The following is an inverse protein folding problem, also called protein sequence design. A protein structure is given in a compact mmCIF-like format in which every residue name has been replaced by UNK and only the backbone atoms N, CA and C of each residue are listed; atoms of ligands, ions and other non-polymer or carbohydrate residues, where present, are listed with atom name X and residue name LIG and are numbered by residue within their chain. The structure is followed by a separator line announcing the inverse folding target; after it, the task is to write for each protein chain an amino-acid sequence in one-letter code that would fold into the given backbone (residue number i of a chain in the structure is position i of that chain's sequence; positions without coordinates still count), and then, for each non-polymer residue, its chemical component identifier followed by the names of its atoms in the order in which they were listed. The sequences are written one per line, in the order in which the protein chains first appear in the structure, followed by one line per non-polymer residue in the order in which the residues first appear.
data_IF_641701409018
#
_entry.id   IF_641701409018
#
_cell.length_a   1.000
_cell.length_b   1.000
_cell.length_c   1.000
_cell.angle_alpha   90.00
_cell.angle_beta   90.00
_cell.angle_gamma   90.00
#
_symmetry.space_group_name_H-M   'P 1'
#
loop_
_entity.id
_entity.type
_entity.pdbx_description
1 polymer ?
#
# COMPACT_ATOMS: atom_id res chain seq x y z
N UNK A 1 -2.26 81.31 -37.74
CA UNK A 1 -2.37 80.32 -36.49
C UNK A 1 -3.39 78.82 -35.95
N UNK A 2 -4.63 78.85 -37.11
CA UNK A 2 -5.22 77.68 -37.38
C UNK A 2 -4.77 76.36 -38.15
N UNK A 3 -3.91 76.45 -38.62
CA UNK A 3 -3.53 75.31 -39.75
C UNK A 3 -2.52 74.35 -38.47
N UNK A 4 -2.23 74.86 -37.51
CA UNK A 4 -1.13 73.55 -36.80
C UNK A 4 -2.43 73.33 -35.45
N UNK A 5 -3.31 73.72 -35.28
CA UNK A 5 -3.73 72.60 -34.38
C UNK A 5 -4.23 71.73 -35.40
N UNK A 6 -5.32 71.73 -36.10
CA UNK A 6 -5.89 71.10 -36.82
C UNK A 6 -5.58 69.63 -37.32
N UNK A 7 -3.59 69.79 -37.59
CA UNK A 7 -2.65 68.79 -37.83
C UNK A 7 -2.51 67.94 -36.06
N UNK A 8 -2.36 68.73 -35.12
CA UNK A 8 -2.29 68.02 -34.11
C UNK A 8 -3.68 67.13 -33.48
N UNK A 9 -4.61 67.76 -34.21
CA UNK A 9 -6.21 66.66 -33.56
C UNK A 9 -6.26 65.06 -34.30
N UNK A 10 -5.74 65.47 -35.80
CA UNK A 10 -5.62 64.60 -36.59
C UNK A 10 -4.80 63.65 -36.13
N UNK A 11 -3.46 63.82 -35.36
CA UNK A 11 -2.81 63.06 -35.50
C UNK A 11 -2.86 62.08 -34.20
N UNK A 12 -3.72 62.92 -33.30
CA UNK A 12 -4.02 62.80 -32.01
C UNK A 12 -5.44 61.15 -32.29
N UNK A 13 -6.22 61.59 -32.81
CA UNK A 13 -7.24 60.76 -33.50
C UNK A 13 -6.68 59.71 -33.98
N UNK A 14 -5.32 59.39 -35.00
CA UNK A 14 -5.05 58.36 -35.61
C UNK A 14 -4.06 57.41 -34.64
N UNK A 15 -3.33 57.94 -33.59
CA UNK A 15 -2.28 57.51 -32.69
C UNK A 15 -4.01 56.86 -31.43
N UNK A 16 -4.76 57.01 -31.19
CA UNK A 16 -6.17 57.19 -30.36
C UNK A 16 -6.52 55.67 -30.94
N UNK A 17 -6.77 55.72 -32.52
CA UNK A 17 -8.15 54.38 -33.29
C UNK A 17 -6.26 52.98 -33.62
N UNK A 18 -5.00 53.54 -33.57
CA UNK A 18 -4.27 52.41 -33.62
C UNK A 18 -4.02 51.90 -32.20
N UNK A 19 -4.52 52.61 -31.10
CA UNK A 19 -3.55 51.80 -29.63
C UNK A 19 -5.16 51.08 -29.36
N UNK A 20 -6.74 51.38 -29.63
CA UNK A 20 -7.56 50.27 -29.57
C UNK A 20 -7.47 49.28 -30.67
N UNK A 21 -7.08 49.06 -31.87
CA UNK A 21 -6.90 48.27 -32.65
C UNK A 21 -5.63 47.45 -32.33
N UNK A 22 -4.61 47.74 -31.16
CA UNK A 22 -3.88 47.18 -30.57
C UNK A 22 -4.52 45.93 -29.69
N UNK A 23 -5.24 46.78 -29.01
CA UNK A 23 -5.70 45.97 -27.59
C UNK A 23 -6.79 44.86 -27.62
N UNK A 24 -7.49 45.58 -28.99
CA UNK A 24 -8.77 44.30 -29.88
C UNK A 24 -8.12 43.46 -30.08
N UNK A 25 -6.49 43.71 -30.51
CA UNK A 25 -6.29 42.45 -31.63
C UNK A 25 -5.35 41.50 -30.40
N UNK A 26 -5.24 41.45 -29.34
CA UNK A 26 -4.46 40.72 -28.15
C UNK A 26 -5.78 39.92 -27.62
N UNK A 27 -7.01 40.19 -27.68
CA UNK A 27 -8.49 39.30 -27.28
C UNK A 27 -8.62 38.78 -27.94
N UNK A 28 -8.07 38.85 -29.62
CA UNK A 28 -8.61 37.49 -30.84
C UNK A 28 -7.75 36.40 -30.90
N UNK A 29 -6.54 36.60 -29.45
CA UNK A 29 -5.17 35.60 -30.44
C UNK A 29 -5.88 33.91 -29.37
N UNK A 30 -6.92 34.09 -28.60
CA UNK A 30 -7.30 32.80 -28.14
C UNK A 30 -8.07 32.34 -29.31
N UNK A 31 -7.69 31.03 -30.05
CA UNK A 31 -8.60 30.07 -30.49
C UNK A 31 -8.82 29.30 -29.39
N UNK A 32 -9.97 28.84 -28.66
CA UNK A 32 -10.26 27.95 -28.64
C UNK A 32 -11.11 26.63 -29.16
N UNK A 33 -9.69 26.20 -29.60
CA UNK A 33 -9.96 24.73 -30.00
C UNK A 33 -10.62 23.66 -29.31
N UNK A 34 -11.95 22.87 -29.56
CA UNK A 34 -12.14 21.36 -29.23
C UNK A 34 -11.37 20.63 -29.62
N UNK A 35 -10.26 20.35 -28.21
CA UNK A 35 -9.47 19.15 -28.56
C UNK A 35 -10.44 17.78 -28.30
N UNK A 36 -10.74 17.30 -28.65
CA UNK A 36 -11.27 15.63 -28.17
C UNK A 36 -10.12 14.69 -28.24
N UNK A 37 -9.73 14.47 -27.15
CA UNK A 37 -8.75 13.18 -27.02
C UNK A 37 -9.70 11.82 -26.25
N UNK A 38 -8.97 10.39 -26.92
CA UNK A 38 -9.14 9.07 -26.14
C UNK A 38 -8.47 8.90 -25.17
N UNK A 39 -8.24 8.02 -24.49
CA UNK A 39 -7.05 7.75 -23.69
C UNK A 39 -7.76 6.11 -23.27
N UNK A 40 -7.21 4.91 -23.54
CA UNK A 40 -7.19 3.92 -22.66
C UNK A 40 -6.35 3.22 -21.67
N UNK A 41 -6.64 2.53 -20.71
CA UNK A 41 -5.98 2.33 -19.85
C UNK A 41 -6.57 0.40 -19.70
N UNK A 42 -5.33 -0.47 -19.33
CA UNK A 42 -5.67 -1.78 -18.74
C UNK A 42 -5.69 -1.82 -17.71
N UNK A 43 -6.91 -2.32 -16.85
CA UNK A 43 -6.44 -2.87 -15.22
C UNK A 43 -5.85 -4.12 -15.35
N UNK A 44 -5.33 -4.66 -14.17
CA UNK A 44 -5.23 -5.80 -14.12
C UNK A 44 -5.77 -6.98 -13.99
N UNK A 45 -6.06 -8.16 -14.53
CA UNK A 45 -7.19 -8.95 -14.97
C UNK A 45 -6.98 -9.77 -13.65
N UNK A 46 -5.76 -9.83 -12.59
CA UNK A 46 -6.13 -10.52 -11.20
C UNK A 46 -4.92 -9.80 -10.00
N UNK A 47 -5.72 -10.03 -9.08
CA UNK A 47 -4.58 -9.47 -7.98
C UNK A 47 -3.83 -10.49 -7.82
N UNK A 48 -2.13 -10.30 -7.74
CA UNK A 48 -1.25 -10.62 -7.69
C UNK A 48 -1.51 -11.62 -6.23
N UNK A 49 -0.35 -12.32 -6.51
CA UNK A 49 -0.45 -13.43 -4.42
C UNK A 49 1.33 -12.43 -3.83
N UNK A 50 1.13 -12.46 -2.52
CA UNK A 50 2.06 -12.35 -1.93
C UNK A 50 2.66 -13.60 -1.38
N UNK A 51 3.84 -13.30 -0.59
CA UNK A 51 4.32 -14.74 0.07
C UNK A 51 4.60 -14.12 1.13
N UNK A 52 4.02 -14.41 2.77
CA UNK A 52 3.98 -14.60 3.89
C UNK A 52 5.03 -15.10 4.67
N UNK A 53 5.89 -14.37 5.17
CA UNK A 53 7.07 -15.12 6.37
C UNK A 53 6.64 -14.56 8.08
N UNK A 54 6.38 -15.71 8.68
CA UNK A 54 6.24 -15.13 10.04
C UNK A 54 7.87 -16.05 10.75
N UNK A 55 8.17 -14.99 11.96
CA UNK A 55 9.23 -15.50 12.65
C UNK A 55 8.67 -15.17 14.25
N UNK A 56 8.55 -16.21 14.79
CA UNK A 56 8.35 -16.54 16.20
C UNK A 56 9.90 -15.98 17.00
N UNK A 57 9.92 -15.27 18.08
CA UNK A 57 11.06 -14.93 18.37
C UNK A 57 11.39 -15.24 19.90
N UNK A 58 11.60 -16.49 20.39
CA UNK A 58 12.17 -16.93 21.67
C UNK A 58 11.40 -18.41 22.07
N UNK A 59 11.30 -19.18 23.03
CA UNK A 59 10.79 -20.20 23.39
C UNK A 59 9.39 -19.71 24.06
N UNK A 60 8.46 -21.03 23.91
CA UNK A 60 7.17 -20.87 24.33
C UNK A 60 7.29 -21.87 25.72
N UNK A 61 6.49 -21.43 26.64
CA UNK A 61 6.40 -22.55 28.25
C UNK A 61 5.20 -22.24 28.44
N UNK A 62 4.31 -23.00 29.02
CA UNK A 62 2.75 -22.83 29.16
C UNK A 62 2.91 -21.58 30.20
N UNK A 63 1.27 -20.80 29.44
CA UNK A 63 1.11 -19.42 30.43
C UNK A 63 2.28 -18.56 29.51
N UNK A 64 2.90 -18.64 28.77
CA UNK A 64 3.48 -17.81 28.04
C UNK A 64 3.55 -17.32 26.77
N UNK A 65 3.77 -16.42 26.24
CA UNK A 65 3.77 -15.82 25.15
C UNK A 65 5.00 -15.25 24.27
N UNK A 66 5.14 -15.20 22.85
CA UNK A 66 5.78 -14.92 22.23
C UNK A 66 5.90 -13.99 20.95
N UNK A 67 6.62 -13.21 20.79
CA UNK A 67 6.36 -12.07 19.77
C UNK A 67 6.45 -12.85 18.27
N UNK A 68 6.06 -12.28 16.97
CA UNK A 68 5.66 -13.02 16.25
C UNK A 68 5.92 -11.68 14.91
N UNK A 69 7.09 -11.74 14.53
CA UNK A 69 7.11 -10.62 12.96
C UNK A 69 7.20 -11.23 11.67
N UNK A 70 6.41 -10.68 10.99
CA UNK A 70 5.83 -10.77 9.66
C UNK A 70 6.92 -9.89 9.08
N UNK A 71 7.02 -10.70 7.43
CA UNK A 71 7.61 -9.96 6.42
C UNK A 71 6.81 -10.49 5.07
N UNK A 72 7.35 -9.75 3.85
CA UNK A 72 6.57 -10.14 2.88
C UNK A 72 7.28 -10.00 1.63
N UNK A 73 7.18 -10.71 1.03
CA UNK A 73 7.63 -10.71 -0.23
C UNK A 73 6.43 -10.91 -1.79
N UNK A 74 6.69 -9.64 -2.48
CA UNK A 74 5.86 -9.70 -3.26
C UNK A 74 6.51 -9.30 -5.44
N UNK A 75 6.49 -10.87 -5.63
CA UNK A 75 7.13 -11.34 -7.03
C UNK A 75 6.09 -10.05 -8.53
N UNK A 76 5.12 -9.56 -8.05
CA UNK A 76 3.87 -9.06 -8.98
C UNK A 76 4.91 -7.69 -9.65
N UNK A 77 4.32 -7.53 -10.69
CA UNK A 77 4.96 -5.85 -10.88
C UNK A 77 3.72 -4.79 -11.21
N UNK A 78 3.03 -5.70 -10.15
CA UNK A 78 2.45 -3.92 -9.15
C UNK A 78 2.33 -4.38 -7.77
N UNK A 79 2.19 -2.94 -7.26
CA UNK A 79 1.70 -2.88 -6.05
C UNK A 79 0.83 -3.87 -5.17
N UNK A 80 0.87 -4.42 -4.18
CA UNK A 80 0.03 -5.52 -3.87
C UNK A 80 -0.09 -4.70 -2.15
N UNK A 81 -1.54 -5.00 -1.27
CA UNK A 81 -1.60 -4.89 0.05
C UNK A 81 -2.03 -5.75 0.54
N UNK A 82 -1.23 -6.06 1.95
CA UNK A 82 -1.53 -7.03 2.86
C UNK A 82 -3.01 -6.55 3.30
N UNK A 83 -3.59 -6.90 4.12
CA UNK A 83 -5.11 -6.98 4.69
C UNK A 83 -4.61 -7.25 6.00
N UNK A 84 -5.33 -8.00 6.70
CA UNK A 84 -5.56 -8.77 7.68
C UNK A 84 -4.47 -9.99 7.93
N UNK A 85 -3.32 -9.89 8.26
CA UNK A 85 -2.45 -11.81 8.41
C UNK A 85 -3.75 -12.36 9.06
N UNK A 86 -3.92 -13.40 8.75
CA UNK A 86 -4.24 -14.67 9.42
C UNK A 86 -3.08 -15.87 9.96
N UNK A 87 -3.11 -16.07 10.66
CA UNK A 87 -2.10 -17.89 11.07
C UNK A 87 -2.41 -18.90 12.12
N UNK A 88 -1.96 -19.66 11.12
CA UNK A 88 -2.92 -21.47 11.67
C UNK A 88 -1.67 -21.86 12.24
N UNK A 89 -1.58 -22.34 13.37
CA UNK A 89 -0.44 -23.43 13.88
C UNK A 89 -0.46 -24.80 13.92
N UNK A 90 0.52 -25.01 13.52
CA UNK A 90 0.74 -26.35 13.53
C UNK A 90 1.81 -27.29 14.08
N UNK A 91 2.27 -28.38 14.84
CA UNK A 91 2.98 -28.67 15.31
C UNK A 91 3.80 -30.16 14.69
N UNK A 92 5.37 -30.23 14.61
CA UNK A 92 5.67 -31.07 14.10
C UNK A 92 4.89 -32.27 14.45
N UNK A 93 4.94 -33.39 13.16
CA UNK A 93 4.15 -34.81 13.61
C UNK A 93 4.94 -35.69 14.70
N UNK A 94 5.74 -35.67 15.33
CA UNK A 94 6.65 -36.46 16.26
C UNK A 94 6.01 -35.82 17.35
N UNK A 95 5.82 -34.35 17.94
CA UNK A 95 5.20 -34.44 19.37
C UNK A 95 3.49 -34.14 19.08
N UNK A 96 3.05 -33.65 17.65
CA UNK A 96 1.54 -34.27 17.58
C UNK A 96 1.37 -35.70 18.02
N UNK A 97 1.69 -36.41 17.87
CA UNK A 97 1.38 -37.87 17.83
C UNK A 97 1.59 -38.47 19.89
N UNK A 98 2.46 -37.53 19.97
CA UNK A 98 2.81 -37.70 21.25
C UNK A 98 1.59 -37.14 22.13
N UNK A 99 0.51 -36.05 21.77
CA UNK A 99 -0.27 -35.51 22.11
C UNK A 99 0.05 -33.99 22.31
N UNK A 100 1.05 -33.63 22.25
CA UNK A 100 1.01 -32.14 22.03
C UNK A 100 0.29 -31.39 20.65
N UNK A 101 -0.73 -30.56 20.94
CA UNK A 101 -2.01 -30.41 19.74
C UNK A 101 -2.26 -28.91 19.72
N UNK A 102 -2.10 -28.33 18.48
CA UNK A 102 -2.42 -27.24 18.19
C UNK A 102 -2.90 -26.12 18.82
N UNK A 103 -4.40 -26.51 19.42
CA UNK A 103 -5.14 -26.14 20.56
C UNK A 103 -4.27 -25.78 22.04
N UNK A 104 -3.38 -26.22 22.21
CA UNK A 104 -2.30 -25.47 23.15
C UNK A 104 -2.03 -24.46 23.04
N UNK A 105 -1.65 -23.51 21.39
CA UNK A 105 -1.02 -22.06 21.10
C UNK A 105 -2.09 -21.62 20.67
N UNK A 106 -2.12 -20.55 20.91
CA UNK A 106 -3.28 -19.21 20.25
C UNK A 106 -2.30 -17.43 19.67
N UNK A 107 -3.13 -17.27 18.36
CA UNK A 107 -2.50 -16.41 17.98
C UNK A 107 -3.68 -16.07 17.10
N UNK A 108 -4.13 -14.18 17.45
CA UNK A 108 -4.81 -13.26 17.02
C UNK A 108 -4.17 -13.23 15.67
N UNK A 109 -5.20 -12.93 14.70
CA UNK A 109 -5.21 -11.89 13.22
C UNK A 109 -4.54 -10.43 13.61
N UNK A 110 -3.67 -10.10 12.72
CA UNK A 110 -3.23 -9.03 12.89
C UNK A 110 -3.34 -8.10 11.92
N UNK A 111 -3.97 -7.20 11.97
CA UNK A 111 -4.48 -6.18 10.89
C UNK A 111 -3.61 -5.10 10.56
N UNK A 112 -2.66 -5.45 9.27
CA UNK A 112 -1.55 -4.62 9.01
C UNK A 112 -1.75 -3.50 7.28
N UNK A 113 -2.66 -3.47 6.92
CA UNK A 113 -3.23 -2.35 5.67
C UNK A 113 -1.84 -1.81 5.28
N UNK A 114 -0.97 -2.91 5.30
CA UNK A 114 0.07 -2.12 4.14
C UNK A 114 0.49 -2.39 2.77
N UNK A 115 1.01 -1.53 2.00
CA UNK A 115 1.19 -1.61 0.42
C UNK A 115 3.03 -1.75 0.31
N UNK A 116 3.00 -3.42 -0.33
CA UNK A 116 3.99 -4.26 -0.72
C UNK A 116 4.53 -3.74 -1.99
N UNK A 117 5.22 -2.78 -2.28
CA UNK A 117 5.95 -2.17 -4.10
C UNK A 117 5.96 -3.69 -4.54
N UNK A 118 5.86 -3.07 -6.00
CA UNK A 118 6.03 -4.29 -6.86
C UNK A 118 7.62 -4.68 -6.64
N UNK A 119 8.23 -5.90 -7.09
CA UNK A 119 9.65 -6.85 -7.02
C UNK A 119 10.31 -6.59 -5.80
N UNK A 120 9.53 -6.01 -4.84
CA UNK A 120 9.89 -6.14 -3.27
C UNK A 120 10.06 -7.60 -2.35
N UNK A 121 10.65 -7.81 -1.62
CA UNK A 121 11.08 -9.17 -1.07
C UNK A 121 12.05 -8.77 0.15
N UNK A 122 11.17 -9.58 1.68
CA UNK A 122 11.57 -9.25 3.33
C UNK A 122 11.15 -8.12 3.55
N UNK A 123 10.14 -7.67 3.24
CA UNK A 123 9.57 -5.90 3.49
C UNK A 123 8.93 -6.43 5.07
N UNK A 124 9.61 -5.93 5.96
CA UNK A 124 8.94 -6.00 7.59
C UNK A 124 7.20 -5.61 7.57
N UNK A 125 6.45 -5.85 7.69
CA UNK A 125 5.48 -5.58 8.26
C UNK A 125 5.27 -4.78 9.55
N UNK A 126 4.53 -3.61 9.53
CA UNK A 126 4.04 -2.65 10.39
C UNK A 126 4.09 -3.20 11.98
N UNK A 127 3.01 -4.39 11.55
CA UNK A 127 2.15 -4.92 13.45
C UNK A 127 2.98 -6.34 13.56
N UNK A 128 3.38 -6.52 14.34
CA UNK A 128 3.52 -8.03 14.70
C UNK A 128 2.69 -9.10 15.79
N UNK A 129 2.35 -10.08 15.19
CA UNK A 129 1.35 -11.41 16.20
C UNK A 129 2.41 -11.35 17.52
N UNK A 130 1.37 -11.86 18.42
CA UNK A 130 1.97 -12.70 19.14
C UNK A 130 1.24 -13.85 19.88
N UNK A 131 1.87 -14.90 19.62
CA UNK A 131 1.84 -16.38 19.81
C UNK A 131 1.75 -16.63 21.36
N UNK A 132 0.79 -17.62 21.86
CA UNK A 132 0.79 -17.76 23.35
C UNK A 132 0.67 -19.04 24.06
N UNK A 133 1.37 -20.03 24.62
CA UNK A 133 0.93 -21.00 24.73
C UNK A 133 0.22 -21.48 26.17
N UNK A 134 -1.09 -21.66 25.86
CA UNK A 134 -1.70 -22.24 26.93
C UNK A 134 -1.53 -22.92 28.04
N UNK A 135 -2.03 -22.34 29.15
CA UNK A 135 -1.46 -23.14 30.83
C UNK A 135 -2.50 -23.51 31.12
N UNK A 136 -2.40 -25.25 30.52
CA UNK A 136 -3.77 -25.80 30.84
C UNK A 136 -3.41 -26.93 32.02
N UNK A 137 -4.50 -27.92 32.84
CA UNK A 137 -4.33 -28.49 34.15
C UNK A 137 -3.96 -29.71 33.65
N UNK A 138 -3.81 -30.06 32.53
CA UNK A 138 -2.96 -31.07 31.59
C UNK A 138 -1.90 -31.48 31.57
N UNK A 139 -1.24 -32.27 31.57
CA UNK A 139 0.03 -32.63 31.52
C UNK A 139 0.45 -32.13 29.62
N UNK A 140 1.18 -31.36 29.98
CA UNK A 140 2.09 -30.47 28.53
C UNK A 140 3.38 -30.96 28.53
N UNK A 141 3.96 -31.68 28.95
CA UNK A 141 5.50 -32.38 28.13
C UNK A 141 5.23 -32.60 26.85
N UNK A 142 4.64 -33.26 26.33
CA UNK A 142 4.11 -33.60 24.98
C UNK A 142 4.88 -32.21 24.37
N UNK A 143 4.85 -31.25 24.22
CA UNK A 143 5.04 -30.25 23.55
C UNK A 143 6.79 -29.71 23.65
N UNK A 144 7.31 -30.34 24.96
CA UNK A 144 8.57 -29.77 25.25
C UNK A 144 9.41 -30.35 23.98
N UNK A 145 10.23 -29.04 23.49
CA UNK A 145 10.93 -29.60 22.32
C UNK A 145 10.43 -29.44 20.70
N UNK A 146 9.30 -29.22 21.01
CA UNK A 146 8.11 -29.12 19.61
C UNK A 146 8.56 -27.97 18.92
N UNK A 147 8.18 -27.82 17.66
CA UNK A 147 8.80 -27.35 16.18
C UNK A 147 7.16 -26.94 16.18
N UNK A 148 7.02 -25.52 16.06
CA UNK A 148 6.40 -25.07 15.61
C UNK A 148 6.08 -24.36 14.43
N UNK A 149 4.76 -24.24 13.21
CA UNK A 149 5.14 -24.18 12.10
C UNK A 149 3.91 -23.14 11.95
N UNK A 150 3.59 -22.14 11.16
CA UNK A 150 3.02 -20.86 10.88
C UNK A 150 2.87 -21.26 9.34
N UNK A 151 1.42 -21.03 9.21
CA UNK A 151 0.58 -21.18 7.50
C UNK A 151 0.34 -19.49 7.88
N UNK A 152 0.66 -18.57 6.77
CA UNK A 152 0.10 -17.70 7.12
C UNK A 152 -1.00 -17.34 5.73
N UNK A 153 -1.71 -16.45 5.73
CA UNK A 153 -3.09 -15.87 4.30
C UNK A 153 -3.03 -14.72 4.88
N UNK A 154 -3.49 -13.57 3.90
CA UNK A 154 -4.07 -12.35 4.19
C UNK A 154 -5.13 -12.25 3.14
#
# INVERSE_FOLDING_TARGET
MFRKALIKKRTAAILGAVAVLAVAGIAIAYWTTTGSGSGSGSVAASNGSLVLHGTISGELTPGASSPVSYTADNANSSSEQVGTVHAVVSIDVEHANKGCEASDFSIADTAENQVIAAKASGVALAHGGTIQMADTAANQDACKGATISLALTS
#
